data_IF_623280875454
#
_entry.id   IF_623280875454
#
_cell.length_a   1.000
_cell.length_b   1.000
_cell.length_c   1.000
_cell.angle_alpha   90.00
_cell.angle_beta   90.00
_cell.angle_gamma   90.00
#
_symmetry.space_group_name_H-M   'P 1'
#
loop_
_entity.id
_entity.type
_entity.pdbx_description
1 polymer ?
#
# COMPACT_ATOMS: atom_id res chain seq x y z
N UNK A 1 8.25 -18.12 25.20
CA UNK A 1 7.55 -18.85 24.17
C UNK A 1 8.02 -18.35 22.80
N UNK A 2 9.00 -19.07 21.64
CA UNK A 2 9.05 -18.32 20.45
C UNK A 2 7.78 -19.29 19.85
N UNK A 3 7.13 -18.25 19.43
CA UNK A 3 5.85 -19.01 18.94
C UNK A 3 6.70 -19.64 17.36
N UNK A 4 6.11 -20.46 16.92
CA UNK A 4 6.64 -21.09 15.32
C UNK A 4 5.68 -20.88 14.71
N UNK A 5 5.85 -19.98 13.86
CA UNK A 5 4.95 -19.21 12.78
C UNK A 5 5.25 -20.69 11.79
N UNK A 6 4.02 -21.02 11.61
CA UNK A 6 4.08 -22.14 10.29
C UNK A 6 4.76 -21.62 8.78
N UNK A 7 4.97 -20.58 8.32
CA UNK A 7 5.13 -19.57 7.41
C UNK A 7 5.79 -17.93 7.91
N UNK A 8 6.95 -18.34 6.79
CA UNK A 8 7.78 -16.96 6.82
C UNK A 8 6.79 -15.62 7.11
N UNK A 9 6.11 -15.22 5.90
CA UNK A 9 4.82 -14.16 5.79
C UNK A 9 3.96 -14.15 6.99
N UNK A 10 3.55 -14.76 7.66
CA UNK A 10 3.13 -14.58 9.02
C UNK A 10 4.27 -14.15 10.73
N UNK A 11 5.13 -15.07 10.07
CA UNK A 11 6.34 -14.84 11.03
C UNK A 11 6.58 -13.22 10.66
N UNK A 12 7.00 -12.45 9.71
CA UNK A 12 6.89 -10.83 9.46
C UNK A 12 6.11 -9.90 9.70
N UNK A 13 4.80 -10.86 9.42
CA UNK A 13 3.69 -9.95 10.16
C UNK A 13 2.96 -9.26 11.62
N UNK A 14 4.25 -10.61 12.43
CA UNK A 14 3.71 -10.66 13.86
C UNK A 14 4.64 -10.69 14.63
N UNK A 15 5.68 -9.90 14.37
CA UNK A 15 6.87 -9.25 14.96
C UNK A 15 6.76 -8.18 14.99
N UNK A 16 7.48 -7.53 16.31
CA UNK A 16 7.88 -6.33 16.88
C UNK A 16 9.42 -6.08 16.07
N UNK A 17 9.66 -5.04 14.93
CA UNK A 17 11.09 -5.12 14.83
C UNK A 17 12.09 -5.47 15.01
N UNK A 18 12.83 -6.30 14.20
CA UNK A 18 14.35 -6.81 14.09
C UNK A 18 14.76 -6.94 12.97
N UNK A 19 16.02 -6.81 12.34
CA UNK A 19 16.85 -6.42 11.36
C UNK A 19 16.29 -7.26 10.12
N UNK A 20 16.00 -8.78 10.36
CA UNK A 20 15.41 -9.33 9.26
C UNK A 20 13.81 -9.05 8.70
N UNK A 21 13.03 -8.59 9.64
CA UNK A 21 11.53 -7.87 9.20
C UNK A 21 11.50 -6.22 8.98
N UNK A 22 12.55 -5.70 9.12
CA UNK A 22 13.09 -4.23 8.89
C UNK A 22 13.76 -4.10 7.32
N UNK A 23 14.26 -5.45 6.84
CA UNK A 23 15.03 -5.65 5.41
C UNK A 23 13.45 -5.81 4.48
N UNK A 24 13.70 -4.80 3.75
CA UNK A 24 12.31 -4.15 2.34
C UNK A 24 12.55 -5.84 1.94
N UNK A 25 13.56 -6.36 1.43
CA UNK A 25 14.13 -7.91 0.38
C UNK A 25 12.94 -8.63 0.62
N UNK A 26 13.01 -9.14 1.91
CA UNK A 26 12.51 -9.89 2.89
C UNK A 26 10.79 -10.10 3.67
N UNK A 27 10.77 -8.53 3.43
CA UNK A 27 9.71 -8.74 3.41
C UNK A 27 8.37 -8.63 2.38
N UNK A 28 7.40 -9.67 2.88
CA UNK A 28 6.26 -10.21 1.79
C UNK A 28 5.74 -9.02 1.48
N UNK A 29 5.45 -8.75 0.07
CA UNK A 29 4.47 -8.01 -0.91
C UNK A 29 3.28 -7.92 -0.79
N UNK A 30 2.67 -7.06 -0.33
CA UNK A 30 0.91 -7.06 0.39
C UNK A 30 0.74 -5.71 -0.11
N UNK A 31 -0.37 -5.06 -0.07
CA UNK A 31 -1.07 -3.79 -0.48
C UNK A 31 -0.72 -2.87 0.48
N UNK A 32 0.10 -2.95 1.43
CA UNK A 32 0.85 -2.21 2.50
C UNK A 32 2.06 -2.01 2.43
N UNK A 33 2.78 -3.14 1.55
CA UNK A 33 4.39 -2.93 1.95
C UNK A 33 4.98 -2.69 0.65
N UNK A 34 3.94 -2.91 -0.91
CA UNK A 34 4.07 -2.45 -2.23
C UNK A 34 4.47 -1.01 -2.69
N UNK A 35 3.42 -0.15 -1.90
CA UNK A 35 4.11 1.29 -2.07
C UNK A 35 5.49 1.88 -1.28
N UNK A 36 6.40 1.27 -0.85
CA UNK A 36 7.50 1.43 -0.18
C UNK A 36 8.28 0.32 -0.70
N UNK A 37 8.34 -0.40 -1.78
CA UNK A 37 9.24 -0.99 -2.40
C UNK A 37 9.86 -0.96 -3.61
N UNK A 38 10.82 0.02 -3.88
CA UNK A 38 11.82 0.84 -4.85
C UNK A 38 12.14 -0.70 -5.99
N UNK A 39 11.06 -0.85 -6.26
CA UNK A 39 11.49 -1.72 -7.75
C UNK A 39 11.71 -1.42 -9.06
N UNK A 40 12.49 -0.52 -9.46
CA UNK A 40 13.42 -0.05 -10.38
C UNK A 40 12.57 0.83 -11.61
N UNK A 41 12.64 1.96 -12.01
CA UNK A 41 12.44 2.82 -12.88
C UNK A 41 11.20 2.51 -13.63
N UNK A 42 10.28 3.14 -12.89
CA UNK A 42 8.70 3.83 -13.44
C UNK A 42 7.87 3.77 -12.36
N UNK A 43 7.18 4.96 -12.24
CA UNK A 43 6.17 5.23 -11.04
C UNK A 43 5.24 3.45 -11.69
N UNK A 44 5.00 3.11 -10.63
CA UNK A 44 4.40 1.54 -11.11
C UNK A 44 2.78 1.87 -10.66
N UNK A 45 1.48 1.91 -11.79
CA UNK A 45 0.54 1.83 -11.06
C UNK A 45 0.22 1.06 -10.05
N UNK A 46 0.64 0.21 -9.75
CA UNK A 46 0.23 -0.49 -8.60
C UNK A 46 0.62 0.16 -7.18
N UNK A 47 2.01 0.76 -7.31
CA UNK A 47 2.37 1.43 -6.47
C UNK A 47 1.07 2.53 -6.13
N UNK A 48 0.75 3.31 -6.52
CA UNK A 48 -0.13 4.46 -6.41
C UNK A 48 -1.11 3.80 -5.72
N UNK A 49 -2.08 2.85 -6.26
CA UNK A 49 -3.09 1.75 -6.08
C UNK A 49 -2.69 2.04 -4.38
N UNK A 50 -1.36 1.53 -3.72
CA UNK A 50 -1.47 0.79 -2.65
C UNK A 50 -1.05 2.33 -1.75
N UNK A 51 -0.37 3.26 -2.15
CA UNK A 51 -0.88 4.34 -1.59
C UNK A 51 -2.27 4.90 -1.21
N UNK A 52 -3.18 4.47 -1.63
CA UNK A 52 -4.68 5.21 -1.83
C UNK A 52 -5.20 3.68 -0.29
N UNK A 53 -4.67 2.63 -0.84
CA UNK A 53 -4.81 1.85 0.56
C UNK A 53 -4.22 2.03 1.65
N UNK A 54 -3.14 2.55 2.03
CA UNK A 54 -2.32 3.48 2.97
C UNK A 54 -3.05 4.46 3.01
N UNK A 55 -3.66 5.43 2.63
CA UNK A 55 -4.30 6.59 3.16
C UNK A 55 -5.49 6.35 3.78
N UNK A 56 -6.62 5.09 2.76
CA UNK A 56 -7.58 4.43 3.49
C UNK A 56 -7.50 3.87 4.80
N UNK A 57 -6.54 2.68 5.11
CA UNK A 57 -6.00 2.86 6.35
C UNK A 57 -5.87 3.59 7.49
N UNK A 58 -4.55 4.55 7.20
CA UNK A 58 -4.75 5.68 8.23
C UNK A 58 -6.10 6.47 8.60
N UNK A 59 -6.69 6.80 7.38
CA UNK A 59 -7.88 7.34 7.93
C UNK A 59 -8.66 6.48 9.00
N UNK A 60 -8.67 5.34 9.05
CA UNK A 60 -9.72 4.28 9.92
C UNK A 60 -8.76 4.30 10.99
N UNK A 61 -7.55 4.12 11.42
CA UNK A 61 -6.94 3.84 12.60
C UNK A 61 -6.71 5.62 12.98
N UNK A 62 -6.87 6.54 12.27
CA UNK A 62 -7.13 7.88 13.11
C UNK A 62 -8.51 8.81 13.47
N UNK A 63 -9.77 7.54 12.96
CA UNK A 63 -11.02 7.55 13.56
C UNK A 63 -12.13 8.53 12.36
N UNK A 64 -10.69 8.93 11.39
CA UNK A 64 -11.61 9.48 9.62
C UNK A 64 -12.25 8.75 9.39
N UNK A 65 -13.62 8.92 8.66
CA UNK A 65 -14.82 7.61 8.32
C UNK A 65 -13.98 8.41 6.70
N UNK A 66 -13.58 9.48 6.26
CA UNK A 66 -13.41 10.01 4.73
C UNK A 66 -12.35 10.32 4.42
N UNK A 67 -11.89 10.62 3.11
CA UNK A 67 -10.67 10.75 2.80
C UNK A 67 -11.10 11.76 1.84
N UNK A 68 -10.20 12.95 1.67
CA UNK A 68 -10.36 13.93 1.17
C UNK A 68 -10.03 14.03 -0.46
N UNK A 69 -11.36 14.14 -0.68
CA UNK A 69 -11.44 14.09 -2.74
C UNK A 69 -9.97 14.78 -3.53
N UNK A 70 -9.04 15.53 -2.90
CA UNK A 70 -8.05 16.07 -3.15
C UNK A 70 -6.39 15.32 -3.24
N UNK A 71 -6.67 14.48 -2.28
CA UNK A 71 -5.71 12.90 -1.90
C UNK A 71 -5.74 12.37 -2.80
N UNK A 72 -6.93 11.85 -3.03
CA UNK A 72 -7.31 10.35 -4.32
C UNK A 72 -7.12 11.08 -5.64
N UNK A 73 -7.36 12.32 -6.13
CA UNK A 73 -7.13 13.46 -7.36
C UNK A 73 -5.36 13.52 -7.11
N UNK A 74 -4.74 13.43 -6.21
CA UNK A 74 -3.25 14.04 -6.52
C UNK A 74 -2.73 12.61 -6.95
N UNK A 75 -3.47 11.53 -6.35
CA UNK A 75 -2.92 10.38 -6.62
C UNK A 75 -3.35 9.89 -8.02
N UNK A 76 -4.45 10.21 -8.25
CA UNK A 76 -4.81 9.80 -10.03
C UNK A 76 -4.01 10.64 -10.63
N UNK A 77 -3.58 11.48 -10.96
CA UNK A 77 -2.45 12.45 -11.88
C UNK A 77 -1.57 12.25 -12.28
N UNK A 78 -0.87 11.04 -10.97
CA UNK A 78 0.52 10.54 -11.17
C UNK A 78 0.41 9.21 -12.11
N UNK A 79 -0.87 8.80 -12.41
CA UNK A 79 -1.43 7.35 -13.68
C UNK A 79 -1.58 8.17 -14.87
N UNK A 80 -0.79 7.05 -15.65
CA UNK A 80 -1.28 7.02 -17.11
C UNK A 80 -2.75 7.04 -17.64
N UNK A 81 -3.12 8.24 -18.39
CA UNK A 81 -4.71 8.05 -18.96
C UNK A 81 -5.56 6.84 -18.90
N UNK A 82 -4.64 5.79 -19.37
CA UNK A 82 -5.44 4.81 -20.21
C UNK A 82 -5.01 3.70 -19.41
N UNK A 83 -4.33 4.10 -18.36
CA UNK A 83 -4.23 2.66 -17.25
C UNK A 83 -5.48 2.25 -16.43
N UNK A 84 -5.10 0.88 -16.22
CA UNK A 84 -6.11 0.16 -15.30
C UNK A 84 -6.54 0.64 -14.34
N UNK A 85 -5.00 1.17 -13.83
CA UNK A 85 -5.38 1.64 -12.41
C UNK A 85 -6.31 3.33 -12.47
N UNK A 86 -5.89 3.91 -13.22
CA UNK A 86 -6.80 5.49 -13.61
C UNK A 86 -7.88 4.93 -13.50
N UNK A 87 -8.50 4.25 -14.45
CA UNK A 87 -10.38 3.70 -14.32
C UNK A 87 -10.99 3.44 -13.05
N UNK A 88 -10.31 2.33 -12.23
CA UNK A 88 -10.12 2.16 -10.76
C UNK A 88 -10.54 3.59 -9.55
N UNK A 89 -9.39 4.54 -10.16
CA UNK A 89 -9.90 6.02 -9.62
C UNK A 89 -10.56 6.76 -9.93
N UNK A 90 -10.75 6.52 -11.18
CA UNK A 90 -11.86 7.71 -11.73
C UNK A 90 -13.85 6.67 -11.38
N UNK A 91 -13.45 5.58 -11.06
CA UNK A 91 -15.00 5.15 -10.85
C UNK A 91 -14.93 5.45 -9.02
N UNK A 92 -13.62 5.59 -8.37
CA UNK A 92 -13.71 6.08 -7.13
C UNK A 92 -14.26 7.28 -7.00
N UNK A 93 -13.71 8.34 -7.70
CA UNK A 93 -14.25 9.86 -7.65
C UNK A 93 -15.60 10.03 -7.98
N UNK A 94 -15.78 9.20 -8.55
CA UNK A 94 -17.68 8.89 -9.60
C UNK A 94 -18.84 8.50 -8.27
N UNK A 95 -18.11 7.76 -7.20
CA UNK A 95 -18.93 7.96 -5.88
C UNK A 95 -18.94 9.11 -4.64
#
# INVERSE_FOLDING_TARGET
VRTKFHRASTYLRCRSFNEFTNDIVSRPFTIFTLADSDIGYGIAQYRIGSQLFQSVAHAIFTGVQTLAKTRVQSLASKLPADSTMARHFNAIEAL
#
